data_IF_929857258984
#
_entry.id   IF_929857258984
#
_cell.length_a   1.000
_cell.length_b   1.000
_cell.length_c   1.000
_cell.angle_alpha   90.00
_cell.angle_beta   90.00
_cell.angle_gamma   90.00
#
_symmetry.space_group_name_H-M   'P 1'
#
loop_
_entity.id
_entity.type
_entity.pdbx_description
1 polymer ?
#
# COMPACT_ATOMS: atom_id res chain seq x y z
N UNK A 1 31.17 6.98 -39.66
CA UNK A 1 32.16 6.14 -39.00
C UNK A 1 31.65 6.37 -37.29
N UNK A 2 31.49 7.45 -37.10
CA UNK A 2 31.20 7.53 -35.48
C UNK A 2 29.56 6.51 -35.06
N UNK A 3 28.63 6.62 -36.40
CA UNK A 3 27.29 5.93 -35.81
C UNK A 3 27.65 4.31 -36.16
N UNK A 4 27.91 4.12 -37.17
CA UNK A 4 28.59 2.66 -37.07
C UNK A 4 29.26 1.73 -35.90
N UNK A 5 30.28 2.98 -35.30
CA UNK A 5 30.75 2.15 -34.07
C UNK A 5 30.08 2.46 -33.23
N UNK A 6 29.10 3.39 -32.92
CA UNK A 6 28.10 3.57 -31.86
C UNK A 6 26.80 2.05 -31.99
N UNK A 7 26.61 1.82 -33.55
CA UNK A 7 25.58 0.66 -33.36
C UNK A 7 26.23 -0.23 -33.01
N UNK A 8 27.60 -0.89 -33.22
CA UNK A 8 27.92 -1.99 -33.36
C UNK A 8 28.39 -2.11 -31.19
N UNK A 9 29.48 -0.76 -30.80
CA UNK A 9 28.70 -0.87 -29.09
C UNK A 9 27.32 -1.48 -28.53
N UNK A 10 26.54 -0.85 -29.09
CA UNK A 10 25.21 -1.25 -28.74
C UNK A 10 24.72 -2.16 -28.73
N UNK A 11 25.17 -3.45 -30.02
CA UNK A 11 24.80 -4.52 -30.22
C UNK A 11 25.47 -5.45 -29.19
N UNK A 12 26.66 -5.31 -29.15
CA UNK A 12 27.53 -5.87 -28.46
C UNK A 12 27.04 -5.83 -26.82
N UNK A 13 26.96 -4.67 -26.00
CA UNK A 13 26.49 -4.34 -25.11
C UNK A 13 25.31 -5.06 -24.61
N UNK A 14 24.21 -4.97 -25.45
CA UNK A 14 22.91 -5.59 -25.37
C UNK A 14 23.12 -7.04 -25.60
N UNK A 15 23.74 -7.87 -26.36
CA UNK A 15 24.17 -9.22 -26.59
C UNK A 15 24.80 -9.56 -25.20
N UNK A 16 25.96 -8.53 -24.61
CA UNK A 16 26.36 -9.51 -23.28
C UNK A 16 25.52 -9.52 -22.32
N UNK A 17 24.51 -8.55 -22.49
CA UNK A 17 22.95 -8.08 -21.05
C UNK A 17 22.52 -9.13 -21.43
N UNK A 18 21.98 -9.47 -22.78
CA UNK A 18 21.05 -10.50 -22.99
C UNK A 18 21.97 -12.25 -22.29
N UNK A 19 22.88 -12.46 -22.80
CA UNK A 19 23.72 -13.16 -22.15
C UNK A 19 23.93 -13.91 -20.64
N UNK A 20 24.14 -12.66 -19.91
CA UNK A 20 23.83 -12.48 -18.56
C UNK A 20 22.64 -12.48 -17.87
N UNK A 21 21.99 -12.15 -18.15
CA UNK A 21 20.52 -12.20 -17.95
C UNK A 21 19.69 -13.72 -18.15
N UNK A 22 20.06 -14.23 -19.29
CA UNK A 22 19.66 -15.44 -19.65
C UNK A 22 20.45 -16.96 -18.84
N UNK A 23 21.63 -16.48 -18.77
CA UNK A 23 22.72 -17.31 -17.79
C UNK A 23 23.19 -17.79 -16.62
N UNK A 24 23.31 -16.31 -16.28
CA UNK A 24 23.66 -15.91 -14.73
C UNK A 24 22.24 -15.58 -13.90
N UNK A 25 21.10 -14.36 -14.49
CA UNK A 25 20.15 -14.46 -13.52
C UNK A 25 19.74 -15.38 -13.51
N UNK A 26 18.85 -16.03 -14.64
CA UNK A 26 17.88 -16.28 -14.45
C UNK A 26 18.28 -18.65 -14.77
N UNK A 27 18.98 -18.29 -14.49
CA UNK A 27 19.84 -19.51 -13.50
C UNK A 27 19.37 -20.24 -11.76
N UNK A 28 18.83 -18.80 -11.34
CA UNK A 28 18.96 -18.68 -9.69
C UNK A 28 17.93 -20.44 -9.55
N UNK A 29 16.94 -20.80 -9.52
CA UNK A 29 15.92 -21.45 -9.55
C UNK A 29 16.53 -22.94 -9.90
N UNK A 30 16.93 -23.18 -10.91
CA UNK A 30 17.38 -24.21 -11.85
C UNK A 30 18.59 -24.53 -10.89
N UNK A 31 19.92 -23.98 -10.64
CA UNK A 31 20.34 -24.33 -9.53
C UNK A 31 20.42 -24.83 -8.47
N UNK A 32 19.53 -24.91 -8.24
CA UNK A 32 18.31 -24.97 -6.49
C UNK A 32 17.65 -26.24 -6.66
N UNK A 33 17.20 -26.89 -7.96
CA UNK A 33 16.26 -27.44 -8.52
C UNK A 33 14.94 -27.27 -8.14
N UNK A 34 15.30 -25.91 -7.58
CA UNK A 34 13.33 -25.72 -7.47
C UNK A 34 12.71 -25.41 -9.01
N UNK A 35 11.21 -26.12 -9.64
CA UNK A 35 10.28 -25.90 -10.49
C UNK A 35 9.85 -24.46 -10.69
N UNK A 36 10.24 -24.02 -11.77
CA UNK A 36 10.21 -22.45 -11.87
C UNK A 36 9.80 -22.43 -13.95
N UNK A 37 9.06 -21.04 -13.93
CA UNK A 37 8.27 -20.98 -15.51
C UNK A 37 9.72 -20.35 -15.81
N UNK A 38 9.70 -21.02 -16.88
CA UNK A 38 10.71 -20.33 -17.93
C UNK A 38 10.48 -18.97 -17.94
N UNK A 39 11.42 -18.19 -17.50
CA UNK A 39 11.50 -16.43 -18.14
C UNK A 39 11.76 -16.13 -19.20
N UNK A 40 11.25 -14.98 -19.91
CA UNK A 40 12.06 -13.98 -20.82
C UNK A 40 12.56 -13.00 -20.42
N UNK A 41 13.17 -12.94 -21.35
CA UNK A 41 14.35 -11.60 -20.83
C UNK A 41 14.19 -10.09 -21.77
N UNK A 42 13.88 -9.06 -20.82
CA UNK A 42 14.13 -8.64 -19.58
C UNK A 42 13.51 -8.91 -18.63
N UNK A 43 12.68 -9.00 -18.71
CA UNK A 43 11.20 -8.68 -17.96
C UNK A 43 10.85 -10.03 -16.87
N UNK A 44 11.42 -11.37 -17.49
CA UNK A 44 11.46 -12.74 -16.43
C UNK A 44 9.33 -12.87 -17.06
N UNK A 45 8.89 -13.18 -15.63
CA UNK A 45 7.67 -13.74 -16.04
C UNK A 45 6.28 -12.67 -16.00
N UNK A 46 6.77 -11.10 -15.97
CA UNK A 46 5.94 -9.99 -15.65
C UNK A 46 5.58 -9.31 -17.16
N UNK A 47 5.85 -10.66 -18.59
CA UNK A 47 5.18 -9.70 -19.69
C UNK A 47 3.83 -9.38 -19.87
N UNK A 48 2.61 -10.45 -19.39
CA UNK A 48 1.40 -9.98 -19.08
C UNK A 48 0.67 -8.84 -18.43
N UNK A 49 1.86 -8.60 -16.97
CA UNK A 49 1.23 -7.25 -16.55
C UNK A 49 1.94 -6.19 -17.37
N UNK A 50 3.23 -6.38 -17.68
CA UNK A 50 3.90 -5.13 -18.69
C UNK A 50 3.40 -4.39 -19.95
N UNK A 51 2.17 -5.71 -20.32
CA UNK A 51 1.49 -5.60 -21.67
C UNK A 51 0.12 -4.75 -21.38
N UNK A 52 -0.28 -4.61 -19.94
CA UNK A 52 -1.45 -4.50 -19.34
C UNK A 52 -2.56 -5.03 -19.50
N UNK A 53 -2.16 -6.66 -20.24
CA UNK A 53 -3.38 -7.47 -20.54
C UNK A 53 -4.46 -8.32 -18.85
N UNK A 54 -3.38 -8.05 -18.33
CA UNK A 54 -3.77 -8.83 -17.23
C UNK A 54 -3.24 -7.82 -15.74
N UNK A 55 -4.14 -8.46 -14.71
CA UNK A 55 -3.39 -7.48 -13.23
C UNK A 55 -2.33 -8.57 -12.44
N UNK A 56 -2.44 -8.14 -11.66
CA UNK A 56 -1.52 -8.77 -10.79
C UNK A 56 -2.23 -10.18 -10.01
N UNK A 57 -3.37 -9.83 -9.77
CA UNK A 57 -4.44 -10.89 -8.85
C UNK A 57 -4.39 -12.25 -10.13
N UNK A 58 -4.56 -11.58 -11.14
CA UNK A 58 -5.33 -12.38 -12.35
C UNK A 58 -3.64 -13.40 -12.54
N UNK A 59 -2.19 -12.85 -12.94
CA UNK A 59 -1.17 -13.29 -12.97
C UNK A 59 -1.19 -14.28 -11.81
N UNK A 60 -0.84 -14.33 -10.64
CA UNK A 60 -0.84 -15.18 -9.48
C UNK A 60 -1.95 -15.74 -9.70
N UNK A 61 -3.16 -15.96 -9.97
CA UNK A 61 -4.08 -16.81 -10.54
C UNK A 61 -3.87 -17.96 -10.80
N UNK A 62 -3.69 -17.80 -12.49
CA UNK A 62 -3.37 -18.63 -13.24
C UNK A 62 -1.96 -19.32 -13.17
N UNK A 63 -1.01 -18.50 -12.60
CA UNK A 63 0.31 -19.48 -12.30
C UNK A 63 -0.29 -20.62 -11.40
N UNK A 64 -1.22 -20.38 -10.24
CA UNK A 64 -1.81 -21.14 -9.05
C UNK A 64 -2.46 -22.20 -9.79
N UNK A 65 -3.45 -21.82 -10.85
CA UNK A 65 -4.23 -22.32 -11.15
C UNK A 65 -4.06 -23.68 -12.24
N UNK A 66 -2.68 -23.44 -12.91
CA UNK A 66 -1.88 -24.11 -13.80
C UNK A 66 -0.79 -25.10 -13.17
N UNK A 67 -0.33 -24.51 -12.24
CA UNK A 67 0.84 -25.10 -11.17
C UNK A 67 0.93 -25.38 -9.92
N UNK A 68 -0.21 -25.77 -9.47
CA UNK A 68 -0.89 -25.98 -7.90
C UNK A 68 -0.19 -27.53 -7.80
N UNK A 69 0.02 -28.18 -8.48
CA UNK A 69 0.63 -29.74 -8.28
C UNK A 69 1.96 -29.80 -7.61
N UNK A 70 2.99 -28.25 -7.80
CA UNK A 70 3.77 -27.95 -7.35
C UNK A 70 3.65 -27.16 -5.60
N UNK A 71 4.16 -27.94 -4.54
CA UNK A 71 3.96 -27.20 -3.59
C UNK A 71 4.85 -25.90 -3.49
N UNK A 72 5.80 -25.30 -3.94
CA UNK A 72 6.10 -23.99 -4.23
C UNK A 72 7.06 -23.84 -5.80
N UNK A 73 6.67 -22.66 -6.24
CA UNK A 73 7.28 -22.33 -8.08
C UNK A 73 7.79 -21.23 -8.07
N UNK A 74 9.04 -21.45 -8.71
CA UNK A 74 9.82 -20.28 -8.94
C UNK A 74 8.80 -19.23 -10.06
N UNK A 75 9.75 -17.99 -9.67
CA UNK A 75 9.32 -17.33 -10.54
C UNK A 75 10.54 -15.85 -10.95
N UNK A 76 10.94 -15.49 -11.85
CA UNK A 76 11.19 -13.80 -11.77
C UNK A 76 10.15 -13.14 -12.01
N UNK A 77 10.38 -11.68 -11.25
CA UNK A 77 10.31 -10.51 -11.50
C UNK A 77 10.96 -9.53 -12.09
N UNK A 78 10.99 -9.42 -13.10
CA UNK A 78 11.74 -8.88 -14.25
C UNK A 78 13.44 -9.39 -14.04
N UNK A 79 14.46 -9.40 -12.92
CA UNK A 79 15.90 -10.28 -13.10
C UNK A 79 15.29 -10.17 -11.08
N UNK A 80 14.46 -10.05 -10.66
CA UNK A 80 14.48 -10.73 -8.85
C UNK A 80 13.69 -12.17 -9.29
N UNK A 81 14.34 -13.01 -8.65
CA UNK A 81 13.76 -14.37 -8.27
C UNK A 81 12.86 -14.19 -7.44
N UNK A 82 11.84 -15.21 -7.40
CA UNK A 82 10.59 -14.93 -6.36
C UNK A 82 9.83 -16.12 -6.48
N UNK A 83 9.44 -16.49 -5.01
CA UNK A 83 9.10 -18.09 -4.48
C UNK A 83 7.17 -17.68 -4.75
N UNK A 84 6.33 -18.54 -5.45
CA UNK A 84 5.52 -18.50 -5.16
C UNK A 84 5.11 -20.07 -4.17
N UNK A 85 4.07 -19.91 -3.04
CA UNK A 85 3.90 -21.07 -2.36
C UNK A 85 2.87 -21.23 -2.89
N UNK A 86 2.16 -22.52 -2.75
CA UNK A 86 0.85 -23.50 -3.12
C UNK A 86 1.02 -24.02 -2.26
N UNK A 87 1.70 -24.81 -0.94
CA UNK A 87 1.03 -25.24 -0.25
C UNK A 87 0.84 -25.03 1.36
N UNK A 88 -0.31 -24.97 1.80
CA UNK A 88 -0.58 -24.27 3.10
C UNK A 88 0.24 -24.54 4.16
N UNK A 89 1.11 -25.82 4.68
CA UNK A 89 2.35 -26.30 5.34
C UNK A 89 3.31 -24.52 5.37
N UNK A 90 3.44 -24.48 4.26
CA UNK A 90 4.48 -24.22 3.51
C UNK A 90 4.03 -22.25 3.78
N UNK A 91 3.18 -21.84 3.51
CA UNK A 91 2.17 -20.87 3.64
C UNK A 91 2.18 -20.42 5.48
N UNK A 92 1.88 -21.75 5.93
CA UNK A 92 1.87 -21.70 7.91
C UNK A 92 3.20 -21.19 8.82
N UNK A 93 4.42 -21.98 7.56
CA UNK A 93 5.67 -21.83 8.11
C UNK A 93 5.77 -20.21 8.04
N UNK A 94 5.83 -19.99 7.03
CA UNK A 94 6.34 -18.30 6.22
C UNK A 94 5.35 -17.43 6.85
N UNK A 95 4.01 -17.40 7.17
CA UNK A 95 3.55 -16.65 7.51
C UNK A 95 3.27 -16.24 9.31
N UNK A 96 3.44 -17.39 9.82
CA UNK A 96 3.38 -17.70 11.11
C UNK A 96 4.60 -18.17 11.55
N UNK A 97 4.63 -19.00 11.69
CA UNK A 97 6.11 -20.09 12.41
C UNK A 97 7.30 -19.20 12.46
N UNK A 98 7.65 -18.83 11.47
CA UNK A 98 8.58 -18.39 10.64
C UNK A 98 9.06 -17.10 10.36
N UNK A 99 7.82 -15.75 11.14
CA UNK A 99 7.30 -14.57 10.96
C UNK A 99 8.60 -13.47 10.95
N UNK A 100 9.40 -13.93 12.09
CA UNK A 100 10.60 -13.18 12.14
C UNK A 100 11.58 -13.13 11.48
N UNK A 101 11.48 -13.82 10.20
CA UNK A 101 12.61 -14.32 9.45
C UNK A 101 11.81 -13.32 7.94
N UNK A 102 10.37 -13.15 7.79
CA UNK A 102 9.47 -12.93 6.73
C UNK A 102 8.77 -11.54 6.78
N UNK A 103 9.08 -11.05 7.78
CA UNK A 103 7.83 -9.74 8.43
C UNK A 103 8.17 -8.71 7.24
N UNK A 104 8.73 -8.63 6.39
CA UNK A 104 9.58 -7.33 5.46
C UNK A 104 8.60 -7.94 4.53
N UNK A 105 7.82 -6.80 3.44
CA UNK A 105 7.19 -6.83 2.17
C UNK A 105 8.07 -6.85 0.85
N UNK A 106 8.94 -6.48 1.20
CA UNK A 106 10.15 -6.08 -0.42
C UNK A 106 10.05 -5.19 -1.20
N UNK A 107 8.77 -3.92 -0.87
CA UNK A 107 7.82 -2.93 -1.64
C UNK A 107 8.45 -1.67 -1.79
N UNK A 108 8.51 -1.27 -2.33
CA UNK A 108 9.00 0.48 -2.59
C UNK A 108 8.88 1.06 -0.92
N UNK A 109 9.91 1.82 -0.41
CA UNK A 109 9.61 2.60 0.50
C UNK A 109 11.39 3.67 0.83
N UNK A 110 11.50 4.88 0.84
CA UNK A 110 12.16 5.79 0.62
C UNK A 110 11.18 6.85 1.30
N UNK A 111 11.91 6.87 2.77
CA UNK A 111 11.43 8.29 3.52
C UNK A 111 11.71 9.22 3.01
N UNK A 112 13.08 9.54 2.46
CA UNK A 112 13.60 10.52 2.17
C UNK A 112 13.06 11.38 1.20
N UNK A 113 12.46 10.75 0.08
CA UNK A 113 12.31 11.12 -1.75
C UNK A 113 10.62 10.99 -1.49
N UNK A 114 10.47 10.54 -0.39
CA UNK A 114 8.84 10.14 -0.10
C UNK A 114 8.19 9.88 0.80
N UNK A 115 8.17 10.53 1.52
CA UNK A 115 8.13 9.98 2.85
C UNK A 115 6.54 9.59 3.18
N UNK A 116 5.55 9.99 2.55
CA UNK A 116 4.72 8.99 2.58
C UNK A 116 4.57 7.64 2.36
N UNK A 117 5.87 6.95 2.19
CA UNK A 117 6.21 5.22 2.15
C UNK A 117 6.60 5.27 3.01
N UNK A 118 6.49 6.04 4.43
CA UNK A 118 6.77 5.37 5.57
C UNK A 118 6.00 5.45 6.61
N UNK A 119 4.63 4.61 6.18
CA UNK A 119 4.21 3.83 6.43
C UNK A 119 3.92 2.84 7.00
N UNK A 120 3.53 1.99 8.17
CA UNK A 120 3.13 0.60 8.91
C UNK A 120 3.18 -0.06 7.92
N UNK A 121 2.32 0.06 6.73
CA UNK A 121 1.88 -1.25 5.25
C UNK A 121 3.59 -1.20 4.71
N UNK A 122 3.62 -0.28 4.45
CA UNK A 122 5.34 -0.42 3.66
C UNK A 122 7.16 -0.82 4.50
N UNK A 123 7.10 0.07 5.73
CA UNK A 123 8.00 -0.02 6.80
C UNK A 123 8.69 -1.33 6.48
N UNK A 124 10.02 -1.80 6.90
CA UNK A 124 10.06 -2.75 7.13
C UNK A 124 11.25 -2.91 8.47
N UNK A 125 11.77 -4.29 8.66
CA UNK A 125 12.70 -4.49 10.08
C UNK A 125 12.46 -4.07 11.05
N UNK A 126 13.30 -3.37 12.01
CA UNK A 126 13.23 -2.94 13.79
C UNK A 126 11.85 -1.38 13.64
N UNK A 127 12.19 -0.88 12.67
CA UNK A 127 11.51 -0.06 12.41
C UNK A 127 9.93 -0.13 12.54
N UNK A 128 9.76 -1.22 11.61
CA UNK A 128 8.41 -1.79 11.64
C UNK A 128 7.71 -2.30 12.76
N UNK A 129 8.58 -2.70 13.61
CA UNK A 129 8.18 -3.84 14.46
C UNK A 129 7.78 -2.81 15.57
N UNK A 130 8.94 -1.54 15.44
CA UNK A 130 8.50 -0.35 17.06
C UNK A 130 7.21 0.33 16.46
N UNK A 131 7.03 0.33 15.21
CA UNK A 131 5.82 1.29 15.50
C UNK A 131 4.68 0.32 14.96
N UNK A 132 4.83 -0.79 14.77
CA UNK A 132 2.96 -1.86 15.04
C UNK A 132 2.96 -1.75 16.38
N UNK A 133 3.97 -2.44 17.29
CA UNK A 133 3.94 -2.26 18.52
C UNK A 133 2.82 -0.69 18.92
N UNK A 134 3.76 0.49 18.78
CA UNK A 134 3.01 1.80 19.25
C UNK A 134 1.80 1.53 18.72
N UNK A 135 0.88 1.89 17.42
CA UNK A 135 0.02 1.80 16.50
C UNK A 135 -1.09 0.49 16.97
N UNK A 136 -0.72 -0.40 17.69
CA UNK A 136 -1.81 -1.64 17.92
C UNK A 136 -2.96 -1.20 18.84
N UNK A 137 -2.45 -0.60 19.99
CA UNK A 137 -3.56 -0.04 20.80
C UNK A 137 -4.29 1.07 19.76
N UNK A 138 -4.21 1.33 18.91
CA UNK A 138 -5.17 2.19 18.11
C UNK A 138 -5.93 1.92 17.79
N UNK A 139 -6.09 0.08 17.32
CA UNK A 139 -7.08 -0.45 16.89
C UNK A 139 -7.87 -1.70 17.58
N UNK A 140 -8.27 -1.00 19.10
CA UNK A 140 -8.56 -2.12 19.79
C UNK A 140 -9.95 -1.53 19.33
N UNK A 141 -10.91 -3.35 19.83
CA UNK A 141 -12.55 -2.82 19.94
C UNK A 141 -13.13 -1.91 20.69
N UNK A 142 -12.71 -1.25 21.93
CA UNK A 142 -12.90 -0.24 22.65
C UNK A 142 -12.99 1.42 21.27
N UNK A 143 -11.62 1.95 20.88
CA UNK A 143 -11.42 2.44 20.04
C UNK A 143 -12.44 2.53 18.84
N UNK A 144 -12.18 1.79 18.45
CA UNK A 144 -13.14 1.22 17.18
C UNK A 144 -14.37 1.48 17.09
N UNK A 145 -15.24 0.99 18.26
CA UNK A 145 -16.48 1.25 18.83
C UNK A 145 -17.10 2.87 19.22
N UNK A 146 -15.87 3.41 19.46
CA UNK A 146 -15.61 4.66 19.65
C UNK A 146 -16.02 5.69 18.46
N UNK A 147 -15.22 5.36 17.06
CA UNK A 147 -15.45 5.73 15.51
C UNK A 147 -16.41 5.44 14.92
N UNK A 148 -17.36 4.28 15.53
CA UNK A 148 -18.59 3.14 15.39
C UNK A 148 -19.40 4.55 14.51
N UNK A 149 -20.19 6.01 15.76
CA UNK A 149 -20.92 6.87 15.62
C UNK A 149 -20.55 7.50 14.45
N UNK A 150 -19.22 7.58 14.07
CA UNK A 150 -18.88 8.38 12.48
C UNK A 150 -19.22 7.67 11.79
N UNK A 151 -18.76 6.31 11.47
CA UNK A 151 -19.46 4.99 10.23
C UNK A 151 -20.67 5.44 10.61
N UNK A 152 -21.60 5.49 11.30
CA UNK A 152 -22.88 5.64 11.29
C UNK A 152 -23.53 6.55 10.75
N UNK A 153 -23.37 7.87 10.94
CA UNK A 153 -23.68 9.44 10.54
C UNK A 153 -23.56 9.48 9.16
N UNK A 154 -22.14 8.93 8.55
CA UNK A 154 -21.88 8.92 7.52
C UNK A 154 -22.69 8.07 6.80
N UNK A 155 -23.37 6.83 7.30
CA UNK A 155 -23.98 5.90 6.08
C UNK A 155 -25.83 6.68 5.97
N UNK A 156 -25.90 6.77 7.54
CA UNK A 156 -27.15 7.79 7.27
C UNK A 156 -26.98 8.83 6.12
N UNK A 157 -26.53 9.57 5.83
CA UNK A 157 -25.78 10.60 4.84
C UNK A 157 -26.19 9.94 3.67
N UNK A 158 -25.00 8.82 3.78
CA UNK A 158 -25.33 7.98 1.94
C UNK A 158 -26.71 7.51 1.45
N UNK A 159 -27.80 6.89 2.66
CA UNK A 159 -28.48 6.66 2.61
C UNK A 159 -29.54 7.61 1.86
N UNK A 160 -29.95 8.76 2.59
CA UNK A 160 -30.69 9.95 2.25
C UNK A 160 -29.96 10.07 1.04
N UNK A 161 -28.84 10.65 0.60
CA UNK A 161 -28.78 10.45 -1.07
C UNK A 161 -28.78 10.03 -2.09
N UNK A 162 -28.96 8.39 -1.63
CA UNK A 162 -28.97 7.20 -2.45
C UNK A 162 -30.93 7.80 -2.51
N UNK A 163 -31.84 7.44 -1.38
CA UNK A 163 -33.13 7.95 -1.62
C UNK A 163 -33.45 9.04 -2.94
N UNK A 164 -32.74 10.18 -2.73
CA UNK A 164 -33.07 11.11 -3.19
C UNK A 164 -32.32 10.99 -5.14
N UNK A 165 -31.85 9.92 -5.04
CA UNK A 165 -31.07 9.70 -6.31
C UNK A 165 -32.15 8.59 -6.98
N UNK A 166 -32.59 7.79 -6.15
CA UNK A 166 -33.62 6.87 -6.56
C UNK A 166 -35.47 7.67 -6.59
N UNK A 167 -35.57 8.29 -6.52
CA UNK A 167 -36.61 9.32 -6.70
C UNK A 167 -36.48 9.97 -7.83
N UNK A 168 -35.72 10.47 -8.43
CA UNK A 168 -35.43 10.99 -9.37
C UNK A 168 -35.07 9.87 -10.45
N UNK A 169 -34.65 8.40 -10.17
CA UNK A 169 -34.63 7.41 -11.39
C UNK A 169 -33.23 7.57 -12.08
N UNK A 170 -32.23 7.98 -11.43
CA UNK A 170 -31.04 8.42 -11.73
C UNK A 170 -30.21 7.51 -11.84
N UNK A 171 -29.21 6.48 -12.69
CA UNK A 171 -28.29 5.76 -12.69
C UNK A 171 -27.09 6.24 -11.46
N UNK A 172 -26.70 4.91 -10.88
CA UNK A 172 -25.71 5.82 -9.51
C UNK A 172 -24.51 4.63 -10.27
N UNK A 173 -23.06 4.89 -10.16
CA UNK A 173 -22.03 4.64 -10.30
C UNK A 173 -21.61 4.22 -8.80
N UNK A 174 -21.92 2.60 -8.52
CA UNK A 174 -21.62 2.25 -7.36
C UNK A 174 -20.17 2.32 -6.53
N UNK A 175 -18.73 2.34 -7.66
CA UNK A 175 -17.62 2.24 -7.22
C UNK A 175 -17.15 3.46 -6.75
N UNK A 176 -18.01 4.74 -7.57
CA UNK A 176 -17.76 6.46 -7.19
C UNK A 176 -18.12 6.75 -6.22
N UNK A 177 -20.09 6.45 -5.86
CA UNK A 177 -20.19 6.72 -4.42
C UNK A 177 -19.59 5.87 -3.25
N UNK A 178 -19.28 4.84 -3.30
CA UNK A 178 -18.85 4.08 -1.71
C UNK A 178 -17.05 4.86 -2.10
N UNK A 179 -16.68 5.39 -2.74
CA UNK A 179 -15.37 6.32 -2.84
C UNK A 179 -15.71 7.39 -2.28
N UNK A 180 -16.46 8.28 -2.36
CA UNK A 180 -17.02 8.92 -2.05
C UNK A 180 -17.21 9.21 -0.10
N UNK A 181 -18.02 7.91 -0.31
CA UNK A 181 -18.44 7.75 1.41
C UNK A 181 -17.11 7.09 2.27
N UNK A 182 -16.55 6.42 1.65
CA UNK A 182 -14.97 5.98 1.94
C UNK A 182 -14.07 7.13 2.72
N UNK A 183 -13.93 8.33 1.79
CA UNK A 183 -13.31 9.52 1.61
C UNK A 183 -14.02 10.09 3.07
N UNK A 184 -14.87 10.58 3.25
CA UNK A 184 -15.91 10.76 4.06
C UNK A 184 -15.41 10.89 5.38
N UNK A 185 -15.67 9.05 5.88
CA UNK A 185 -15.14 8.06 6.43
C UNK A 185 -14.20 8.32 7.43
N UNK A 186 -13.13 8.49 6.42
CA UNK A 186 -11.42 8.26 6.76
C UNK A 186 -11.27 10.13 7.13
N UNK A 187 -11.50 11.24 6.31
CA UNK A 187 -11.44 12.69 6.45
C UNK A 187 -11.66 12.61 8.38
N UNK A 188 -13.16 12.21 8.54
CA UNK A 188 -13.57 12.54 9.81
C UNK A 188 -12.89 11.57 11.26
N UNK A 189 -12.79 10.05 10.53
CA UNK A 189 -12.04 9.30 11.52
C UNK A 189 -10.64 9.56 11.86
N UNK A 190 -9.68 10.05 10.76
CA UNK A 190 -8.35 9.74 10.59
C UNK A 190 -7.70 11.67 10.73
N UNK A 191 -8.85 12.57 10.60
CA UNK A 191 -8.14 14.06 10.76
C UNK A 191 -8.81 14.41 10.88
N UNK A 192 -10.71 14.27 11.73
CA UNK A 192 -11.70 15.04 12.27
C UNK A 192 -11.90 16.23 11.21
N UNK A 193 -12.12 15.80 10.03
CA UNK A 193 -12.71 17.01 9.18
C UNK A 193 -13.63 16.43 8.72
N UNK A 194 -14.98 17.29 8.33
CA UNK A 194 -15.71 16.56 7.61
C UNK A 194 -15.93 17.31 6.35
N UNK A 195 -15.47 16.70 5.34
CA UNK A 195 -15.24 16.48 4.00
C UNK A 195 -16.35 16.87 3.00
N UNK A 196 -17.61 16.42 3.44
CA UNK A 196 -18.47 16.33 2.53
C UNK A 196 -18.48 15.81 0.92
N UNK A 197 -17.82 14.70 0.92
CA UNK A 197 -17.54 14.11 -0.86
C UNK A 197 -18.76 13.60 -0.99
N UNK A 198 -19.38 12.73 -0.36
CA UNK A 198 -21.20 12.19 -0.98
C UNK A 198 -21.94 13.62 -1.65
N UNK A 199 -22.11 14.72 -1.17
CA UNK A 199 -22.73 15.66 -1.71
C UNK A 199 -22.14 15.99 -2.93
N UNK A 200 -20.95 16.53 -2.53
CA UNK A 200 -20.09 17.13 -3.66
C UNK A 200 -19.38 16.37 -4.49
N UNK A 201 -19.42 15.94 -5.85
CA UNK A 201 -18.35 15.43 -6.48
C UNK A 201 -17.03 15.89 -6.84
N UNK A 202 -16.86 17.17 -6.87
CA UNK A 202 -15.45 17.45 -7.39
C UNK A 202 -14.57 18.41 -5.90
N UNK A 203 -14.93 17.88 -4.77
CA UNK A 203 -14.42 17.77 -3.79
C UNK A 203 -12.81 17.24 -3.75
N UNK A 204 -12.00 18.65 -3.44
CA UNK A 204 -10.45 18.11 -3.49
C UNK A 204 -9.70 17.13 -2.62
N UNK A 205 -10.52 16.89 -2.02
CA UNK A 205 -10.19 15.41 -1.19
C UNK A 205 -10.41 13.54 -1.70
N UNK A 206 -11.53 14.15 -3.01
CA UNK A 206 -11.49 12.72 -3.72
C UNK A 206 -11.00 12.94 -4.78
N UNK A 207 -9.90 14.22 -5.62
CA UNK A 207 -9.50 14.48 -6.44
C UNK A 207 -8.07 13.85 -6.19
N UNK A 208 -7.71 14.14 -4.99
CA UNK A 208 -6.60 14.02 -4.21
C UNK A 208 -6.45 12.15 -3.96
N UNK A 209 -7.60 12.02 -3.07
CA UNK A 209 -7.52 10.15 -3.49
C UNK A 209 -7.96 9.63 -5.26
N UNK A 210 -8.21 10.17 -5.75
CA UNK A 210 -8.03 9.35 -7.69
C UNK A 210 -6.84 9.58 -7.90
N UNK A 211 -6.01 10.40 -7.25
CA UNK A 211 -4.77 10.47 -7.85
C UNK A 211 -4.01 9.75 -7.39
N UNK A 212 -3.95 9.38 -5.96
CA UNK A 212 -3.41 7.77 -5.69
C UNK A 212 -3.62 6.68 -6.20
N UNK A 213 -4.48 6.38 -6.49
CA UNK A 213 -5.34 5.32 -6.81
C UNK A 213 -5.45 4.82 -8.69
N UNK A 214 -5.39 6.22 -8.94
CA UNK A 214 -4.32 6.08 -10.82
C UNK A 214 -3.31 5.65 -11.12
N UNK A 215 -2.98 5.01 -10.13
CA UNK A 215 -1.04 5.30 -10.63
C UNK A 215 -0.59 3.81 -11.96
N UNK A 216 -0.16 4.40 -13.09
CA UNK A 216 0.15 3.74 -13.74
C UNK A 216 0.98 2.15 -13.52
N UNK A 217 -0.18 1.19 -14.17
CA UNK A 217 0.22 -0.14 -14.30
C UNK A 217 1.69 -0.56 -14.44
N UNK A 218 2.48 0.07 -15.16
CA UNK A 218 3.68 0.14 -15.25
C UNK A 218 5.22 0.31 -13.76
N UNK A 219 3.98 1.56 -13.28
CA UNK A 219 4.78 1.76 -12.69
C UNK A 219 4.56 1.10 -11.09
N UNK A 220 3.64 0.69 -10.75
CA UNK A 220 3.14 -0.36 -10.26
C UNK A 220 4.13 -1.80 -10.30
N UNK A 221 4.05 -2.03 -11.19
CA UNK A 221 5.01 -3.54 -11.39
C UNK A 221 6.53 -2.74 -10.94
N UNK A 222 6.80 -1.93 -10.96
CA UNK A 222 8.38 -1.60 -11.17
C UNK A 222 8.32 -1.63 -9.38
N UNK A 223 7.36 -0.87 -8.89
CA UNK A 223 7.47 -1.18 -6.90
C UNK A 223 7.34 -2.56 -6.74
N UNK A 224 6.43 -2.94 -7.20
CA UNK A 224 6.47 -4.48 -6.34
C UNK A 224 7.32 -5.19 -6.53
N UNK A 225 8.42 -4.69 -7.94
CA UNK A 225 8.94 -6.32 -7.88
C UNK A 225 10.16 -6.08 -8.42
N UNK A 226 10.53 -4.24 -8.05
CA UNK A 226 11.98 -4.22 -8.63
C UNK A 226 11.89 -2.47 -7.46
N UNK A 227 12.16 -2.22 -6.72
CA UNK A 227 11.87 -1.07 -6.07
C UNK A 227 13.04 -0.03 -6.29
N UNK A 228 13.95 -1.31 -6.64
CA UNK A 228 15.40 -1.12 -6.50
C UNK A 228 16.28 0.22 -7.47
N UNK A 229 15.45 0.13 -8.65
CA UNK A 229 15.28 0.98 -9.66
C UNK A 229 15.06 2.86 -9.44
N UNK A 230 13.58 2.46 -8.79
CA UNK A 230 12.87 3.47 -8.45
C UNK A 230 14.51 4.50 -6.86
N UNK A 231 14.99 4.14 -6.23
CA UNK A 231 15.98 4.44 -5.71
C UNK A 231 17.11 4.89 -6.40
N UNK A 232 17.67 3.92 -7.39
CA UNK A 232 18.91 4.62 -8.35
C UNK A 232 18.30 6.24 -8.79
N UNK A 233 16.78 5.62 -9.44
CA UNK A 233 16.86 7.29 -10.25
C UNK A 233 16.08 8.09 -9.31
N UNK A 234 15.99 8.45 -8.31
CA UNK A 234 15.19 8.75 -6.88
C UNK A 234 13.71 9.65 -7.34
N UNK A 235 13.17 8.76 -8.12
CA UNK A 235 12.26 9.24 -8.38
C UNK A 235 10.93 8.65 -7.66
N UNK A 236 10.32 9.65 -6.81
CA UNK A 236 9.28 9.40 -5.73
C UNK A 236 8.43 8.69 -6.56
N UNK A 237 7.71 7.51 -5.57
CA UNK A 237 6.28 6.91 -5.80
C UNK A 237 5.39 8.19 -5.90
N UNK A 238 4.90 8.24 -5.06
CA UNK A 238 3.66 9.22 -4.72
C UNK A 238 3.88 10.52 -5.51
N UNK A 239 2.92 10.91 -6.03
CA UNK A 239 3.04 12.39 -6.50
C UNK A 239 2.93 13.95 -5.73
N UNK A 240 4.15 14.56 -5.70
CA UNK A 240 4.61 15.50 -5.04
C UNK A 240 3.35 16.52 -4.53
N UNK A 241 2.18 16.73 -5.54
CA UNK A 241 1.76 17.57 -4.65
C UNK A 241 0.38 17.09 -4.06
N UNK A 242 0.61 15.38 -3.76
CA UNK A 242 -0.90 14.61 -2.67
C UNK A 242 0.72 14.93 -1.65
N UNK A 243 1.91 14.28 -1.67
CA UNK A 243 2.50 14.59 -0.49
C UNK A 243 2.83 15.93 0.36
N UNK A 244 2.75 17.11 -0.56
CA UNK A 244 2.74 18.14 -0.05
C UNK A 244 1.20 18.33 0.86
N UNK A 245 0.10 17.76 0.19
CA UNK A 245 -1.59 18.06 0.29
C UNK A 245 -1.77 17.52 2.02
N UNK A 246 -1.10 16.53 1.93
CA UNK A 246 -1.69 15.35 3.39
C UNK A 246 -0.83 15.72 3.93
N UNK A 247 0.73 16.34 4.09
CA UNK A 247 1.66 16.58 4.93
C UNK A 247 1.30 18.11 5.36
N UNK A 248 0.61 19.24 4.78
CA UNK A 248 0.14 19.89 4.97
C UNK A 248 -1.22 19.73 6.28
N UNK A 249 -2.18 19.32 5.13
CA UNK A 249 -3.58 18.91 6.07
C UNK A 249 -3.00 18.14 7.60
N UNK A 250 -1.85 17.07 7.65
CA UNK A 250 -1.47 16.71 9.12
C UNK A 250 -1.15 17.91 9.82
N UNK A 251 -0.25 18.23 9.18
CA UNK A 251 0.67 19.40 10.39
C UNK A 251 -0.64 20.95 10.85
N UNK A 252 -1.03 21.25 9.93
CA UNK A 252 -2.44 22.39 10.32
C UNK A 252 -3.19 21.73 10.81
N UNK A 253 -3.86 20.19 10.76
CA UNK A 253 -4.89 19.71 11.89
C UNK A 253 -4.06 19.73 12.74
N UNK A 254 -2.75 18.86 13.28
CA UNK A 254 -2.24 18.91 15.14
C UNK A 254 -1.86 20.65 15.22
N UNK A 255 -1.67 21.10 15.03
CA UNK A 255 -1.35 22.82 15.06
C UNK A 255 -2.53 22.91 15.79
N UNK A 256 -3.60 23.10 14.92
CA UNK A 256 -4.78 23.75 15.54
C UNK A 256 -5.51 23.04 16.77
N UNK A 257 -5.44 21.73 16.73
CA UNK A 257 -5.92 20.87 17.87
C UNK A 257 -4.99 21.32 19.05
N UNK A 258 -4.24 21.47 19.07
CA UNK A 258 -3.14 21.69 19.98
C UNK A 258 -3.05 23.05 20.55
N UNK A 259 -3.16 24.41 19.49
CA UNK A 259 -3.64 25.45 20.49
C UNK A 259 -4.45 25.65 20.82
N UNK A 260 -5.80 25.22 20.57
CA UNK A 260 -7.38 25.19 21.12
C UNK A 260 -7.71 24.26 22.21
N UNK A 261 -7.01 23.20 22.14
CA UNK A 261 -7.12 22.58 23.38
C UNK A 261 -7.93 20.91 22.87
N UNK A 262 -8.44 20.81 21.56
CA UNK A 262 -9.29 20.30 21.11
C UNK A 262 -9.35 18.26 21.53
N UNK A 263 -9.64 17.80 22.25
CA UNK A 263 -10.01 16.51 22.50
C UNK A 263 -10.95 15.94 21.64
N UNK A 264 -10.39 14.88 20.34
CA UNK A 264 -12.00 14.52 20.04
C UNK A 264 -11.68 12.88 20.04
N UNK A 265 -12.46 11.91 19.93
CA UNK A 265 -12.58 10.64 20.49
C UNK A 265 -11.98 9.98 18.81
N UNK A 266 -10.81 10.26 18.57
CA UNK A 266 -10.39 10.12 16.35
C UNK A 266 -8.85 9.42 16.69
N UNK A 267 -8.61 9.13 15.59
CA UNK A 267 -7.70 8.50 15.72
C UNK A 267 -6.13 9.52 15.29
N UNK A 268 -6.53 10.88 14.58
CA UNK A 268 -5.68 11.96 14.85
C UNK A 268 -5.16 12.31 16.87
N UNK A 269 -6.62 12.23 17.75
CA UNK A 269 -6.09 12.39 19.12
C UNK A 269 -5.23 11.02 19.27
N UNK A 270 -5.20 9.88 18.93
CA UNK A 270 -4.59 8.81 19.58
C UNK A 270 -3.30 9.00 18.89
N UNK A 271 -2.80 9.38 17.34
CA UNK A 271 -1.27 10.03 17.07
C UNK A 271 -1.18 11.15 17.50
N UNK A 272 -1.52 12.44 17.85
CA UNK A 272 -1.32 13.40 19.07
C UNK A 272 -0.50 12.78 20.44
N UNK A 273 -1.18 11.67 21.08
CA UNK A 273 -0.80 11.24 22.47
C UNK A 273 0.14 10.44 21.65
N UNK A 274 0.26 9.81 21.14
CA UNK A 274 1.70 8.69 20.46
C UNK A 274 3.23 9.65 19.92
N UNK A 275 3.08 10.86 19.93
CA UNK A 275 3.61 12.34 19.40
C UNK A 275 4.21 12.37 20.63
N UNK A 276 3.24 13.07 22.27
CA UNK A 276 3.64 13.55 23.06
C UNK A 276 3.83 12.63 24.26
N UNK A 277 3.93 11.58 24.27
CA UNK A 277 3.52 10.44 25.71
C UNK A 277 5.25 9.39 24.88
N UNK A 278 5.23 9.13 23.60
CA UNK A 278 5.66 7.86 23.08
C UNK A 278 4.90 6.22 23.63
N UNK A 279 3.30 6.43 24.12
CA UNK A 279 2.47 5.48 23.04
C UNK A 279 1.14 5.96 23.32
N UNK A 280 0.08 5.42 23.40
CA UNK A 280 -1.34 5.21 23.52
C UNK A 280 -2.20 4.44 24.16
N UNK A 281 -2.50 5.04 25.21
CA UNK A 281 -3.28 4.53 26.29
C UNK A 281 -4.24 3.67 25.66
N UNK A 282 -4.63 2.20 26.58
CA UNK A 282 -4.99 1.12 26.37
C UNK A 282 -6.19 1.50 27.24
N UNK A 283 -7.22 0.75 26.44
CA UNK A 283 -8.84 0.96 27.40
C UNK A 283 -8.89 0.61 28.48
N UNK A 284 -7.97 -0.22 28.93
CA UNK A 284 -7.95 -0.85 30.23
C UNK A 284 -7.40 0.35 31.40
N UNK A 285 -6.10 1.36 31.32
CA UNK A 285 -5.80 2.01 31.99
C UNK A 285 -6.85 3.36 32.78
N UNK A 286 -7.98 3.29 32.26
CA UNK A 286 -9.26 4.11 32.48
C UNK A 286 -9.70 3.57 33.94
N UNK A 287 -9.52 2.32 34.80
CA UNK A 287 -10.27 1.58 35.65
C UNK A 287 -9.16 1.88 36.82
N UNK A 288 -7.99 2.33 37.07
CA UNK A 288 -7.17 2.50 38.12
C UNK A 288 -7.19 3.54 38.96
N UNK A 289 -7.85 5.02 38.36
CA UNK A 289 -7.77 6.12 39.41
C UNK A 289 -9.25 7.17 39.37
N UNK A 290 -10.56 6.16 39.26
CA UNK A 290 -11.67 6.61 40.17
C UNK A 290 -12.07 5.76 40.65
N UNK A 291 -11.48 5.32 42.11
CA UNK A 291 -11.48 5.29 43.84
C UNK A 291 -10.50 6.09 44.66
N UNK A 292 -10.74 7.00 44.66
CA UNK A 292 -10.49 7.86 45.93
C UNK A 292 -10.88 9.34 45.69
N UNK A 293 -13.04 9.08 46.12
CA UNK A 293 -13.18 10.17 47.28
C UNK A 293 -14.56 9.89 47.46
#
# INVERSE_FOLDING_TARGET
MVLAELIGATIVTLSILYIYFKFVIYNFWHKRGIFYIKPVVPIGNMGPLTTRKITAGVLFHDIYMKYKSHQIIGIYSFFKPNLVIADLELVRMVLIKEFTSFHDRGIYMNEKIDPLTNHLFLMSGKKWKNMRVKLTPTFTSGKIKQMFSILKNFGEELAQHLECKAEMGDCIEIKDIFARYSTDVIMSTAFGIKSNCIQDPDNVYRDHRKKIFEANPIWIAIILFVPQIMNLLFIPFTDRGIIRFYTKLFRETVEYRQTHKIIKHDFMNLLIQLMEKGFVESDGDKKTTDESC
#
